data_IF_238239584146
#
_entry.id   IF_238239584146
#
_cell.length_a   1.000
_cell.length_b   1.000
_cell.length_c   1.000
_cell.angle_alpha   90.00
_cell.angle_beta   90.00
_cell.angle_gamma   90.00
#
_symmetry.space_group_name_H-M   'P 1'
#
loop_
_entity.id
_entity.type
_entity.pdbx_description
1 polymer ?
#
# COMPACT_ATOMS: atom_id res chain seq x y z
N UNK A 1 -36.69 11.87 -22.86
CA UNK A 1 -35.77 12.88 -23.19
C UNK A 1 -33.99 12.76 -22.77
N UNK A 2 -33.38 12.51 -23.89
CA UNK A 2 -31.76 11.72 -23.29
C UNK A 2 -30.79 13.02 -23.10
N UNK A 3 -30.49 13.07 -21.97
CA UNK A 3 -29.35 14.00 -21.16
C UNK A 3 -28.25 13.02 -21.24
N UNK A 4 -27.09 13.34 -21.82
CA UNK A 4 -25.93 12.50 -21.57
C UNK A 4 -25.50 12.79 -20.47
N UNK A 5 -25.06 11.97 -19.55
CA UNK A 5 -23.84 11.57 -18.44
C UNK A 5 -22.43 12.16 -18.95
N UNK A 6 -22.29 13.23 -19.18
CA UNK A 6 -20.54 13.81 -19.15
C UNK A 6 -20.35 13.95 -17.64
N UNK A 7 -19.55 13.42 -17.29
CA UNK A 7 -18.12 13.32 -16.64
C UNK A 7 -18.95 13.19 -14.75
N UNK A 8 -19.42 12.46 -14.44
CA UNK A 8 -19.59 12.62 -12.59
C UNK A 8 -18.12 12.84 -12.13
N UNK A 9 -18.33 13.89 -11.73
CA UNK A 9 -16.80 13.79 -10.54
C UNK A 9 -17.27 12.89 -9.35
N UNK A 10 -15.92 12.26 -8.95
CA UNK A 10 -15.86 11.03 -8.09
C UNK A 10 -16.16 11.60 -7.16
N UNK A 11 -16.66 11.34 -5.85
CA UNK A 11 -16.66 11.90 -4.63
C UNK A 11 -15.30 11.97 -4.01
N UNK A 12 -14.91 12.68 -2.84
CA UNK A 12 -13.65 12.56 -2.08
C UNK A 12 -13.84 11.14 -1.22
N UNK A 13 -14.51 10.66 -0.91
CA UNK A 13 -14.90 9.32 -0.12
C UNK A 13 -14.11 8.31 -1.32
N UNK A 14 -15.14 8.40 -2.75
CA UNK A 14 -14.53 7.55 -3.43
C UNK A 14 -13.13 7.38 -4.06
N UNK A 15 -12.75 8.48 -4.32
CA UNK A 15 -11.31 8.86 -4.55
C UNK A 15 -10.29 8.16 -3.52
N UNK A 16 -11.01 9.06 -2.18
CA UNK A 16 -9.78 7.94 -1.18
C UNK A 16 -10.26 6.22 -1.12
N UNK A 17 -11.10 5.98 -1.41
CA UNK A 17 -11.02 4.27 -1.68
C UNK A 17 -10.69 3.86 -2.97
N UNK A 18 -10.31 4.70 -4.42
CA UNK A 18 -9.39 4.12 -5.11
C UNK A 18 -7.96 3.96 -4.56
N UNK A 19 -7.87 5.52 -4.42
CA UNK A 19 -6.31 5.61 -4.20
C UNK A 19 -5.63 4.27 -3.01
N UNK A 20 -6.85 4.10 -1.69
CA UNK A 20 -6.55 3.32 -0.81
C UNK A 20 -5.84 1.92 -1.51
N UNK A 21 -6.71 1.06 -2.32
CA UNK A 21 -7.00 0.79 -2.89
C UNK A 21 -5.59 0.48 -4.28
N UNK A 22 -5.47 1.16 -4.61
CA UNK A 22 -4.01 1.29 -5.42
C UNK A 22 -3.26 1.26 -4.77
N UNK A 23 -3.07 1.97 -3.69
CA UNK A 23 -1.82 1.75 -2.55
C UNK A 23 -1.75 0.46 -2.56
N UNK A 24 -2.71 -0.51 -1.74
CA UNK A 24 -2.67 -1.92 -1.83
C UNK A 24 -2.12 -2.92 -2.81
N UNK A 25 -2.55 -2.31 -3.96
CA UNK A 25 -2.38 -2.83 -4.76
C UNK A 25 -1.21 -2.79 -5.27
N UNK A 26 -0.14 -2.17 -5.04
CA UNK A 26 0.94 -1.69 -5.42
C UNK A 26 2.01 -2.29 -4.29
N UNK A 27 2.02 -2.40 -3.36
CA UNK A 27 2.75 -2.69 -2.14
C UNK A 27 2.72 -4.17 -2.13
N UNK A 28 1.35 -5.00 -2.25
CA UNK A 28 1.46 -6.15 -2.68
C UNK A 28 2.08 -6.90 -3.98
N UNK A 29 2.01 -5.98 -4.65
CA UNK A 29 3.04 -6.54 -5.84
C UNK A 29 4.45 -6.42 -5.72
N UNK A 30 4.86 -5.36 -5.10
CA UNK A 30 6.36 -5.38 -4.48
C UNK A 30 6.69 -6.09 -3.61
N UNK A 31 5.87 -6.31 -2.67
CA UNK A 31 6.26 -7.42 -1.25
C UNK A 31 6.44 -8.31 -2.39
N UNK A 32 5.55 -8.69 -3.34
CA UNK A 32 6.08 -9.97 -4.01
C UNK A 32 7.40 -10.32 -4.87
N UNK A 33 7.42 -9.29 -5.56
CA UNK A 33 8.70 -8.67 -6.28
C UNK A 33 9.82 -9.07 -5.16
N UNK A 34 9.56 -8.38 -4.26
CA UNK A 34 10.80 -8.33 -3.18
C UNK A 34 11.06 -10.12 -2.66
N UNK A 35 10.07 -10.88 -2.72
CA UNK A 35 10.57 -11.74 -2.16
C UNK A 35 10.98 -13.15 -3.44
N UNK A 36 10.17 -12.49 -4.50
CA UNK A 36 10.95 -13.32 -5.89
C UNK A 36 12.25 -13.29 -6.22
N UNK A 37 12.84 -12.21 -6.18
CA UNK A 37 14.11 -11.71 -6.32
C UNK A 37 14.89 -11.69 -5.28
N UNK A 38 14.39 -12.31 -4.02
CA UNK A 38 15.41 -12.43 -2.69
C UNK A 38 15.78 -11.14 -2.24
N UNK A 39 15.43 -9.99 -2.91
CA UNK A 39 16.05 -8.72 -2.14
C UNK A 39 16.51 -7.87 -1.07
N UNK A 40 15.72 -8.76 0.11
CA UNK A 40 15.57 -8.81 1.26
C UNK A 40 15.34 -10.21 1.84
N UNK A 41 16.51 -10.04 2.94
CA UNK A 41 16.35 -11.34 3.96
C UNK A 41 14.89 -11.73 4.37
N UNK A 42 14.96 -12.43 4.72
CA UNK A 42 13.35 -13.40 5.54
C UNK A 42 12.85 -12.69 6.92
N UNK A 43 14.19 -12.12 7.51
CA UNK A 43 13.71 -11.88 8.57
C UNK A 43 13.32 -10.15 8.76
N UNK A 44 13.83 -9.99 7.06
CA UNK A 44 13.02 -8.13 7.49
C UNK A 44 11.73 -8.22 6.52
N UNK A 45 11.73 -9.15 5.30
CA UNK A 45 10.70 -9.29 5.03
C UNK A 45 9.42 -9.72 5.49
N UNK A 46 9.69 -10.70 6.18
CA UNK A 46 8.36 -11.36 7.03
C UNK A 46 7.69 -10.65 7.48
N UNK A 47 8.40 -10.10 8.70
CA UNK A 47 7.76 -8.58 9.57
C UNK A 47 6.80 -7.83 8.24
N UNK A 48 7.17 -6.96 7.51
CA UNK A 48 6.63 -5.97 6.49
C UNK A 48 6.02 -6.26 5.50
N UNK A 49 5.55 -7.79 5.34
CA UNK A 49 4.59 -8.65 4.85
C UNK A 49 3.34 -8.61 6.13
N UNK A 50 3.92 -9.32 7.00
CA UNK A 50 3.19 -9.65 7.98
C UNK A 50 2.33 -7.82 8.95
N UNK A 51 2.91 -6.76 8.47
CA UNK A 51 2.59 -5.46 8.71
C UNK A 51 1.54 -5.31 7.57
N UNK A 52 2.15 -5.10 6.53
CA UNK A 52 0.57 -5.05 5.30
C UNK A 52 -0.49 -5.85 5.63
N UNK A 53 -0.66 -7.22 5.30
CA UNK A 53 -1.49 -7.99 6.07
C UNK A 53 -2.57 -7.24 7.09
N UNK A 54 -2.05 -6.74 8.36
CA UNK A 54 -2.77 -6.29 9.61
C UNK A 54 -3.16 -4.95 9.20
N UNK A 55 -2.94 -4.16 8.26
CA UNK A 55 -2.99 -3.25 7.67
C UNK A 55 -3.76 -2.83 6.24
N UNK A 56 -4.28 -4.21 5.88
CA UNK A 56 -5.50 -4.85 4.65
C UNK A 56 -6.59 -5.68 5.78
N UNK A 57 -6.30 -6.01 7.38
CA UNK A 57 -7.31 -6.71 8.17
C UNK A 57 -8.11 -5.92 8.64
N UNK A 58 -8.11 -4.39 9.08
CA UNK A 58 -8.55 -3.80 9.53
C UNK A 58 -9.76 -4.36 10.24
N UNK A 59 -11.01 -4.35 11.04
CA UNK A 59 -11.97 -4.74 11.62
C UNK A 59 -12.94 -3.75 10.20
N UNK A 60 -13.02 -2.61 10.27
CA UNK A 60 -14.34 -2.14 9.49
C UNK A 60 -13.63 -2.04 8.03
N UNK A 61 -14.70 -2.69 6.93
CA UNK A 61 -13.91 -2.34 5.72
C UNK A 61 -14.01 -1.21 5.00
N UNK A 62 -13.13 -0.77 4.02
CA UNK A 62 -12.95 0.41 3.69
C UNK A 62 -14.41 1.22 3.45
N UNK A 63 -15.19 0.22 2.54
CA UNK A 63 -16.15 1.25 2.22
C UNK A 63 -17.09 1.47 3.23
N UNK A 64 -17.16 0.86 4.38
CA UNK A 64 -17.55 1.50 5.57
C UNK A 64 -17.13 2.62 6.49
N UNK A 65 -15.69 3.25 5.88
CA UNK A 65 -15.67 3.65 6.49
C UNK A 65 -15.66 5.29 5.95
N UNK A 66 -15.69 6.05 7.02
CA UNK A 66 -15.57 7.89 6.69
C UNK A 66 -14.35 8.05 5.96
N UNK A 67 -14.44 9.38 5.23
CA UNK A 67 -13.43 9.68 4.19
C UNK A 67 -11.84 10.00 5.38
N UNK A 68 -12.46 10.59 6.46
CA UNK A 68 -11.08 10.84 7.22
C UNK A 68 -10.32 9.54 7.60
N UNK A 69 -10.95 8.49 7.91
CA UNK A 69 -10.23 7.24 7.91
C UNK A 69 -9.83 6.56 7.31
N UNK A 70 -10.45 6.71 5.72
CA UNK A 70 -9.68 6.17 4.37
C UNK A 70 -8.49 6.76 4.38
N UNK A 71 -8.45 8.11 4.37
CA UNK A 71 -6.88 8.82 4.42
C UNK A 71 -5.79 8.48 5.58
N UNK A 72 -6.45 8.39 7.13
CA UNK A 72 -5.45 7.66 8.59
C UNK A 72 -5.08 6.15 7.37
N UNK A 73 -5.78 5.55 6.80
CA UNK A 73 -4.91 4.27 6.27
C UNK A 73 -4.45 4.12 4.63
N UNK A 74 -4.51 4.86 4.35
CA UNK A 74 -3.84 5.18 3.12
C UNK A 74 -2.38 5.96 3.72
N UNK A 75 -2.18 7.00 4.89
CA UNK A 75 -0.79 7.65 5.28
C UNK A 75 0.11 6.02 6.01
N UNK A 76 -0.78 5.20 7.02
CA UNK A 76 -0.28 3.83 7.14
C UNK A 76 0.41 3.15 6.45
N UNK A 77 -0.22 3.09 4.87
CA UNK A 77 0.02 2.13 3.95
C UNK A 77 1.68 2.79 3.56
N UNK A 78 1.60 4.32 3.46
CA UNK A 78 2.52 5.05 3.00
C UNK A 78 3.44 5.11 4.22
N UNK A 79 3.55 4.75 4.68
CA UNK A 79 4.45 4.76 6.12
C UNK A 79 5.20 3.25 5.96
N UNK A 80 4.61 2.04 5.74
CA UNK A 80 4.97 0.91 5.37
C UNK A 80 5.72 1.14 4.11
N UNK A 81 5.62 1.81 3.38
CA UNK A 81 6.51 1.86 1.94
C UNK A 81 7.81 2.55 2.07
N UNK A 82 7.52 3.62 2.98
CA UNK A 82 8.66 4.26 3.63
C UNK A 82 9.84 3.21 4.45
N UNK A 83 9.25 2.56 5.17
CA UNK A 83 9.98 1.36 5.82
C UNK A 83 10.79 0.33 4.97
N UNK A 84 10.01 -0.54 3.64
CA UNK A 84 10.33 -0.94 2.99
C UNK A 84 11.49 -0.18 1.82
N UNK A 85 11.38 0.95 1.63
CA UNK A 85 12.33 1.70 0.94
C UNK A 85 13.82 2.34 1.71
N UNK A 86 13.57 1.94 2.87
CA UNK A 86 14.90 2.37 4.17
C UNK A 86 15.50 1.11 3.79
N UNK A 87 14.65 -0.07 4.36
CA UNK A 87 15.22 -1.72 4.64
C UNK A 87 16.07 -1.71 3.12
N UNK A 88 15.38 -1.98 1.92
CA UNK A 88 16.24 -1.93 0.87
C UNK A 88 17.18 -1.05 0.56
N UNK A 89 17.40 0.37 1.03
CA UNK A 89 18.49 1.20 1.13
C UNK A 89 19.51 0.36 1.71
N UNK A 90 19.22 0.00 3.21
CA UNK A 90 20.02 -0.32 4.05
C UNK A 90 21.15 -1.86 3.34
N UNK A 91 20.11 -2.48 2.91
CA UNK A 91 20.42 -4.02 2.41
C UNK A 91 21.47 -4.18 0.88
N UNK A 92 20.57 -2.99 -0.22
CA UNK A 92 20.98 -2.80 -0.95
C UNK A 92 22.41 -2.34 -1.41
N UNK A 93 22.50 -1.19 -0.46
CA UNK A 93 24.30 -0.80 -0.31
C UNK A 93 25.28 -1.73 -0.25
N UNK A 94 24.82 -3.27 0.68
CA UNK A 94 25.67 -4.25 1.00
C UNK A 94 26.42 -5.08 -0.31
N UNK A 95 25.14 -5.00 -1.58
CA UNK A 95 26.20 -5.85 -2.61
C UNK A 95 27.21 -5.79 -3.26
N UNK A 96 28.00 -4.02 -2.77
CA UNK A 96 28.99 -3.23 -3.99
C UNK A 96 30.48 -3.79 -2.97
N UNK A 97 30.36 -4.20 -1.51
CA UNK A 97 31.57 -4.98 -1.57
C UNK A 97 32.10 -6.63 -1.33
N UNK A 98 32.65 -7.06 -2.67
CA UNK A 98 33.43 -7.95 -3.25
C UNK A 98 33.53 -7.96 -4.15
#
# INVERSE_FOLDING_TARGET
MHKSLIGQKMSSKEQALKDLRETQDHIETWLQELEEEELLPIEIWEPLSHEFVMLQGKHIPPEMCGEIKLWERIEELNNLIEDINEKLAEHGTNKNVT
#
